data_IF_811927053160
#
_entry.id   IF_811927053160
#
_cell.length_a   1.000
_cell.length_b   1.000
_cell.length_c   1.000
_cell.angle_alpha   90.00
_cell.angle_beta   90.00
_cell.angle_gamma   90.00
#
_symmetry.space_group_name_H-M   'P 1'
#
loop_
_entity.id
_entity.type
_entity.pdbx_description
1 polymer ?
#
# COMPACT_ATOMS: atom_id res chain seq x y z
N UNK A 1 16.84 15.82 -6.62
CA UNK A 1 17.05 14.66 -5.98
C UNK A 1 18.14 13.76 -6.93
N UNK A 2 17.87 13.42 -7.99
CA UNK A 2 18.46 12.01 -8.71
C UNK A 2 19.95 13.09 -8.95
N UNK A 3 20.08 14.46 -9.24
CA UNK A 3 21.07 14.96 -9.32
C UNK A 3 21.96 15.19 -8.69
N UNK A 4 21.86 14.97 -7.08
CA UNK A 4 22.51 14.93 -5.68
C UNK A 4 22.62 13.51 -5.06
N UNK A 5 22.17 12.45 -5.65
CA UNK A 5 22.09 11.14 -5.53
C UNK A 5 21.93 10.06 -6.61
N UNK A 6 22.51 10.20 -7.91
CA UNK A 6 22.93 9.78 -8.81
C UNK A 6 22.32 8.17 -8.85
N UNK A 7 23.49 7.29 -7.87
CA UNK A 7 23.17 5.71 -7.15
C UNK A 7 22.16 5.11 -6.09
N UNK A 8 21.11 6.34 -6.27
CA UNK A 8 19.87 5.71 -5.35
C UNK A 8 19.22 5.67 -5.90
N UNK A 9 18.41 4.05 -5.77
CA UNK A 9 17.12 3.67 -5.75
C UNK A 9 15.81 4.46 -5.51
N UNK A 10 15.12 5.04 -6.32
CA UNK A 10 13.89 6.04 -6.01
C UNK A 10 12.47 5.44 -6.39
N UNK A 11 11.56 4.67 -5.00
CA UNK A 11 10.80 4.39 -5.19
C UNK A 11 9.68 5.45 -4.73
N UNK A 12 8.75 5.12 -5.76
CA UNK A 12 7.32 6.11 -5.74
C UNK A 12 6.57 5.66 -4.81
N UNK A 13 5.86 6.43 -3.47
CA UNK A 13 4.86 5.78 -2.33
C UNK A 13 3.63 5.64 -3.19
N UNK A 14 2.70 4.90 -2.12
CA UNK A 14 1.12 5.18 -2.66
C UNK A 14 0.97 6.33 -1.94
N UNK A 15 1.39 7.56 -1.74
CA UNK A 15 1.18 9.08 -1.64
C UNK A 15 1.38 9.46 -2.56
N UNK A 16 1.58 9.38 -3.85
CA UNK A 16 2.19 9.60 -4.62
C UNK A 16 0.47 9.40 -5.92
N UNK A 17 -0.53 8.56 -5.36
CA UNK A 17 -1.43 8.18 -6.23
C UNK A 17 -1.66 7.88 -7.66
N UNK A 18 -0.37 7.17 -7.74
CA UNK A 18 -0.43 6.26 -9.00
C UNK A 18 -1.69 5.47 -9.48
N UNK A 19 -2.41 5.87 -10.19
CA UNK A 19 -3.66 5.52 -10.25
C UNK A 19 -4.01 4.65 -11.94
N UNK A 20 -2.49 5.15 -12.84
CA UNK A 20 -2.93 4.56 -14.34
C UNK A 20 -1.38 4.15 -14.67
N UNK A 21 -1.20 3.62 -15.78
CA UNK A 21 0.42 3.11 -16.57
C UNK A 21 0.93 4.76 -17.18
N UNK A 22 -0.25 5.16 -17.01
CA UNK A 22 0.58 7.15 -17.63
C UNK A 22 1.23 7.65 -16.62
N UNK A 23 1.05 7.72 -15.25
CA UNK A 23 0.98 7.92 -14.75
C UNK A 23 2.73 7.46 -13.89
N UNK A 24 2.56 6.14 -13.91
CA UNK A 24 3.92 4.84 -13.62
C UNK A 24 4.86 5.02 -14.56
N UNK A 25 4.66 5.23 -16.23
CA UNK A 25 5.69 5.49 -17.12
C UNK A 25 6.35 6.93 -16.97
N UNK A 26 5.40 7.84 -16.68
CA UNK A 26 6.03 8.85 -16.49
C UNK A 26 7.08 9.14 -15.17
N UNK A 27 6.91 8.15 -13.80
CA UNK A 27 7.87 8.45 -12.87
C UNK A 27 9.14 7.37 -13.14
N UNK A 28 8.90 6.64 -14.41
CA UNK A 28 9.71 5.41 -15.24
C UNK A 28 11.20 6.44 -15.71
N UNK A 29 10.13 7.39 -16.99
CA UNK A 29 10.85 8.74 -17.57
C UNK A 29 12.02 9.46 -16.80
N UNK A 30 11.48 9.81 -15.38
CA UNK A 30 12.31 10.66 -14.70
C UNK A 30 12.72 9.82 -13.75
N UNK A 31 12.98 8.42 -13.73
CA UNK A 31 14.31 7.66 -13.15
C UNK A 31 13.98 7.14 -11.62
N UNK A 32 12.79 7.02 -11.24
CA UNK A 32 11.82 5.91 -10.71
C UNK A 32 11.99 4.61 -10.61
N UNK A 33 12.72 3.64 -10.53
CA UNK A 33 12.54 2.30 -10.74
C UNK A 33 11.43 1.29 -9.98
N UNK A 34 10.73 1.74 -8.85
CA UNK A 34 9.50 1.24 -8.59
C UNK A 34 8.63 2.10 -8.15
N UNK A 35 6.89 1.48 -8.42
CA UNK A 35 6.06 2.47 -7.33
C UNK A 35 5.42 1.31 -6.83
N UNK A 36 5.21 1.85 -5.65
CA UNK A 36 4.23 1.40 -4.97
C UNK A 36 2.23 1.68 -5.07
N UNK A 37 1.38 0.93 -5.78
CA UNK A 37 0.18 1.46 -6.34
C UNK A 37 -0.35 1.35 -5.38
N UNK A 38 -1.81 2.16 -5.00
CA UNK A 38 -2.93 2.32 -4.38
C UNK A 38 -3.71 1.08 -4.33
N UNK A 39 -4.23 0.93 -2.62
CA UNK A 39 -4.91 -0.26 -2.03
C UNK A 39 -6.36 -0.41 -2.21
N UNK A 40 -6.78 0.38 -2.76
CA UNK A 40 -8.03 0.85 -3.85
C UNK A 40 -8.08 0.30 -4.98
N UNK A 41 -6.85 -0.48 -5.42
CA UNK A 41 -6.88 -1.08 -7.15
C UNK A 41 -7.34 -2.10 -7.20
N UNK A 42 -8.43 -2.13 -8.21
CA UNK A 42 -8.59 -4.01 -8.83
C UNK A 42 -7.58 -4.61 -9.33
N UNK A 43 -7.59 -5.97 -9.40
CA UNK A 43 -6.62 -6.76 -9.94
C UNK A 43 -6.52 -6.58 -11.34
N UNK A 44 -7.61 -5.73 -11.82
CA UNK A 44 -7.55 -5.44 -13.54
C UNK A 44 -7.13 -4.33 -13.56
N UNK A 45 -7.27 -3.70 -12.94
CA UNK A 45 -6.40 -2.20 -12.86
C UNK A 45 -4.94 -2.02 -12.73
N UNK A 46 -4.62 -2.81 -11.81
CA UNK A 46 -2.92 -3.26 -11.54
C UNK A 46 -2.29 -4.04 -12.77
N UNK A 47 -3.66 -5.06 -13.45
CA UNK A 47 -2.66 -5.82 -14.54
C UNK A 47 -2.98 -5.51 -16.00
N UNK A 48 -3.83 -4.06 -16.15
CA UNK A 48 -3.65 -2.42 -17.09
C UNK A 48 -2.32 -2.34 -16.65
N UNK A 49 -2.01 -2.03 -15.88
CA UNK A 49 -0.92 -1.06 -15.70
C UNK A 49 0.71 -1.54 -15.97
N UNK A 50 0.52 -3.06 -15.49
CA UNK A 50 1.86 -4.02 -15.61
C UNK A 50 1.90 -4.48 -17.19
N UNK A 51 1.21 -4.60 -18.11
CA UNK A 51 0.89 -4.53 -19.35
C UNK A 51 1.70 -3.18 -20.31
N UNK A 52 1.41 -2.35 -19.81
CA UNK A 52 1.59 -0.70 -20.31
C UNK A 52 2.97 -0.12 -19.75
N UNK A 53 3.69 -1.06 -18.75
CA UNK A 53 4.90 -0.25 -18.36
C UNK A 53 5.53 -1.41 -18.13
N UNK A 54 7.13 -0.64 -17.59
CA UNK A 54 8.11 -1.67 -17.26
C UNK A 54 8.63 -1.25 -15.86
N UNK A 55 8.31 0.01 -15.14
CA UNK A 55 8.65 0.19 -14.05
C UNK A 55 7.85 -1.02 -12.74
N UNK A 56 9.03 -1.38 -12.44
CA UNK A 56 8.55 -2.44 -11.08
C UNK A 56 7.64 -1.62 -10.37
N UNK A 57 6.27 -2.91 -10.01
CA UNK A 57 5.34 -2.41 -9.19
C UNK A 57 5.44 -3.44 -7.77
N UNK A 58 4.81 -2.34 -7.15
CA UNK A 58 4.78 -3.19 -5.60
C UNK A 58 3.58 -3.40 -5.04
N UNK A 59 3.15 -4.03 -4.40
CA UNK A 59 1.39 -4.39 -4.18
C UNK A 59 1.21 -4.34 -2.64
N UNK A 60 0.27 -4.36 -1.70
CA UNK A 60 0.20 -4.38 -0.61
C UNK A 60 -0.74 -5.63 -0.64
N UNK A 61 -0.67 -6.38 0.18
CA UNK A 61 -1.29 -8.02 0.50
C UNK A 61 -1.40 -8.03 1.71
N UNK A 62 -1.01 -7.57 3.01
CA UNK A 62 -1.73 -7.67 4.09
C UNK A 62 -1.84 -6.12 4.69
N UNK A 63 -3.04 -6.10 5.76
CA UNK A 63 -2.25 -4.56 6.83
C UNK A 63 -4.05 -4.00 6.86
N UNK A 64 -4.08 -3.26 7.45
CA UNK A 64 -4.99 -2.37 7.38
C UNK A 64 -4.99 -1.60 6.10
N UNK A 65 -6.65 -1.54 5.34
CA UNK A 65 -7.17 -1.31 4.36
C UNK A 65 -7.44 0.33 4.20
N UNK A 66 -6.87 0.97 4.06
CA UNK A 66 -6.90 2.39 3.98
C UNK A 66 -8.49 2.89 3.51
N UNK A 67 -9.37 3.72 4.02
CA UNK A 67 -10.93 3.87 3.89
C UNK A 67 -10.72 5.39 2.63
N UNK A 68 -9.86 5.62 2.38
CA UNK A 68 -9.67 7.05 1.63
C UNK A 68 -8.80 6.54 0.16
N UNK A 69 -8.77 7.75 -0.70
CA UNK A 69 -8.00 7.18 -1.87
C UNK A 69 -6.88 7.97 -1.43
N UNK A 70 -5.69 7.07 -1.61
CA UNK A 70 -4.21 7.05 -1.75
C UNK A 70 -3.74 8.25 -1.33
N UNK A 71 -3.15 8.85 -0.54
CA UNK A 71 -2.17 9.92 -0.87
C UNK A 71 -3.57 11.25 -0.38
N UNK A 72 -4.81 11.26 -0.72
CA UNK A 72 -5.20 12.18 -0.02
C UNK A 72 -6.27 12.07 0.91
N UNK A 73 -6.02 11.37 2.33
CA UNK A 73 -6.50 11.90 3.54
C UNK A 73 -5.76 12.67 4.62
N UNK A 74 -6.47 13.93 4.67
CA UNK A 74 -6.28 14.71 5.89
C UNK A 74 -6.66 14.32 7.05
N UNK A 75 -7.18 13.15 7.22
CA UNK A 75 -7.97 13.29 8.70
C UNK A 75 -7.01 13.41 9.96
N UNK A 76 -6.12 12.61 9.36
CA UNK A 76 -5.11 12.38 11.18
C UNK A 76 -4.23 14.20 11.06
N UNK A 77 -4.43 14.58 10.48
CA UNK A 77 -3.87 16.21 10.25
C UNK A 77 -5.26 16.61 10.66
N UNK A 78 -6.58 16.64 10.95
CA UNK A 78 -7.09 17.92 11.50
C UNK A 78 -7.33 16.88 12.95
N UNK A 79 -7.33 16.03 13.53
CA UNK A 79 -7.87 15.30 14.55
C UNK A 79 -6.30 15.75 15.77
N UNK A 80 -4.85 14.93 15.14
CA UNK A 80 -3.66 15.05 15.66
C UNK A 80 -2.44 15.67 15.12
N UNK A 81 -3.02 16.70 14.35
CA UNK A 81 -1.40 17.70 13.48
C UNK A 81 -0.35 16.21 12.71
N UNK A 82 -1.29 15.17 12.80
CA UNK A 82 -0.13 13.87 11.98
C UNK A 82 -0.32 13.60 10.85
N UNK A 83 0.15 14.18 9.62
CA UNK A 83 -0.17 13.86 8.05
C UNK A 83 0.54 12.61 7.76
N UNK A 84 -0.76 11.92 7.39
CA UNK A 84 -1.13 10.94 6.77
C UNK A 84 -0.66 10.75 5.64
N UNK A 85 -0.34 11.76 4.64
CA UNK A 85 0.76 12.27 3.37
C UNK A 85 1.76 12.29 3.59
N UNK A 86 2.50 12.39 4.58
CA UNK A 86 3.96 12.25 5.13
C UNK A 86 4.46 11.02 5.66
N UNK A 87 3.62 9.86 5.88
CA UNK A 87 3.91 8.76 6.53
C UNK A 87 3.26 8.22 8.06
N UNK A 88 2.74 9.33 8.60
CA UNK A 88 2.77 9.70 9.83
C UNK A 88 1.13 9.61 10.08
N UNK A 89 0.08 8.94 9.70
CA UNK A 89 -1.54 8.67 10.07
C UNK A 89 -1.07 7.35 11.10
N UNK A 90 -1.87 8.44 11.66
CA UNK A 90 -2.64 7.53 13.07
C UNK A 90 -3.82 6.91 13.29
N UNK A 91 -4.15 6.37 11.87
CA UNK A 91 -5.32 5.68 11.78
C UNK A 91 -6.76 5.72 12.03
N UNK A 92 -6.94 7.27 12.64
CA UNK A 92 -8.16 7.88 13.26
C UNK A 92 -9.54 7.04 12.74
N UNK A 93 -9.51 6.62 11.05
CA UNK A 93 -10.67 5.74 10.77
C UNK A 93 -10.78 4.62 11.52
N UNK A 94 -9.86 3.83 12.46
CA UNK A 94 -9.84 2.73 12.73
C UNK A 94 -10.44 3.25 14.15
N UNK A 95 -10.47 4.07 15.07
CA UNK A 95 -10.30 4.30 16.22
C UNK A 95 -12.02 3.61 16.73
N UNK A 96 -11.93 3.68 17.70
CA UNK A 96 -13.05 3.75 18.91
C UNK A 96 -13.23 4.78 18.80
N UNK A 97 -14.85 5.41 18.84
CA UNK A 97 -15.40 6.70 19.16
C UNK A 97 -16.39 6.83 20.40
N UNK A 98 -16.83 8.02 21.67
CA UNK A 98 -17.82 8.10 22.52
C UNK A 98 -18.17 9.34 21.99
N UNK A 99 -19.54 9.00 21.65
CA UNK A 99 -20.87 10.18 21.40
C UNK A 99 -20.96 11.37 22.72
N UNK A 100 -21.89 12.07 22.79
CA UNK A 100 -21.60 12.60 24.07
C UNK A 100 -23.05 12.03 25.16
N UNK A 101 -23.28 10.78 24.73
CA UNK A 101 -24.12 10.21 25.12
C UNK A 101 -23.75 8.95 26.31
N UNK A 102 -21.85 9.04 25.42
CA UNK A 102 -21.34 7.86 26.00
C UNK A 102 -21.59 6.33 25.28
N UNK A 103 -22.31 6.19 24.23
CA UNK A 103 -22.25 5.53 23.18
C UNK A 103 -20.82 4.93 22.29
N UNK A 104 -20.75 3.89 22.69
CA UNK A 104 -19.09 3.63 21.52
C UNK A 104 -19.33 2.71 20.42
N UNK A 105 -18.47 3.63 19.75
CA UNK A 105 -18.68 2.52 17.99
C UNK A 105 -17.19 3.31 17.33
N UNK A 106 -17.58 2.84 16.26
CA UNK A 106 -16.51 3.19 14.87
C UNK A 106 -17.01 4.27 13.72
N UNK A 107 -16.80 5.26 13.68
CA UNK A 107 -16.96 6.22 12.27
C UNK A 107 -17.02 5.32 11.73
N UNK A 108 -16.24 4.67 11.16
CA UNK A 108 -15.57 3.79 9.67
C UNK A 108 -15.70 2.13 9.69
N UNK A 109 -15.79 1.67 9.04
CA UNK A 109 -16.05 0.24 9.56
C UNK A 109 -14.58 -0.12 8.92
N UNK A 110 -13.82 0.09 9.79
CA UNK A 110 -12.64 -0.76 9.45
C UNK A 110 -12.02 -2.17 8.98
N UNK A 111 -11.19 -1.97 7.95
CA UNK A 111 -11.20 -3.24 7.14
C UNK A 111 -9.97 -3.55 7.17
N UNK A 112 -9.39 -5.20 7.51
CA UNK A 112 -8.00 -5.36 6.87
C UNK A 112 -7.95 -5.91 5.34
N UNK A 113 -6.79 -5.63 4.82
CA UNK A 113 -6.63 -6.60 3.37
C UNK A 113 -6.19 -7.76 4.17
N UNK A 114 -6.40 -8.93 3.05
CA UNK A 114 -5.21 -10.29 3.72
C UNK A 114 -5.48 -11.27 1.86
N UNK A 115 -4.40 -10.62 0.90
CA UNK A 115 -4.30 -12.14 0.09
C UNK A 115 -3.75 -13.29 0.24
N UNK A 116 -4.59 -14.33 0.25
CA UNK A 116 -4.39 -15.57 0.03
C UNK A 116 -3.47 -15.88 -1.24
N UNK A 117 -2.87 -17.22 -1.29
CA UNK A 117 -2.21 -18.02 -2.31
C UNK A 117 -3.13 -17.72 -3.95
N UNK A 118 -4.30 -17.98 -4.12
CA UNK A 118 -4.75 -17.59 -5.58
C UNK A 118 -4.53 -16.06 -6.18
N UNK A 119 -4.53 -15.20 -4.61
CA UNK A 119 -4.44 -13.50 -4.94
C UNK A 119 -3.20 -13.86 -5.47
N UNK A 120 -2.08 -14.05 -4.68
CA UNK A 120 -0.64 -13.81 -4.75
C UNK A 120 -0.09 -14.89 -5.93
N UNK A 121 -0.50 -16.00 -6.67
CA UNK A 121 -0.39 -16.56 -7.79
C UNK A 121 -0.87 -15.69 -9.12
N UNK A 122 -1.80 -14.92 -9.08
CA UNK A 122 -2.45 -14.20 -10.45
C UNK A 122 -1.46 -13.16 -9.89
N UNK A 123 -0.65 -12.27 -8.86
CA UNK A 123 -0.23 -11.19 -9.20
C UNK A 123 1.46 -11.57 -9.71
N UNK A 124 1.92 -13.42 -9.20
CA UNK A 124 3.00 -13.72 -9.86
C UNK A 124 2.79 -14.01 -11.20
N UNK A 125 1.78 -14.46 -11.70
CA UNK A 125 1.60 -15.04 -13.13
C UNK A 125 1.43 -13.31 -13.77
N UNK A 126 1.27 -12.30 -13.34
CA UNK A 126 1.72 -11.22 -14.37
C UNK A 126 2.55 -10.11 -14.10
N UNK A 127 3.59 -10.73 -13.53
CA UNK A 127 4.66 -10.15 -13.34
C UNK A 127 5.23 -9.13 -12.31
N UNK A 128 4.29 -9.56 -11.21
CA UNK A 128 4.52 -7.91 -10.07
C UNK A 128 5.62 -8.17 -9.29
N UNK A 129 6.59 -7.44 -9.39
CA UNK A 129 8.20 -7.96 -8.84
C UNK A 129 8.18 -7.67 -6.83
N UNK A 130 7.22 -6.83 -7.17
CA UNK A 130 7.21 -6.90 -4.84
C UNK A 130 5.93 -7.04 -3.92
N UNK A 131 5.70 -7.31 -3.11
CA UNK A 131 4.50 -7.71 -2.46
C UNK A 131 5.35 -6.81 -1.18
N UNK A 132 4.04 -6.35 -0.36
CA UNK A 132 4.24 -5.53 1.08
C UNK A 132 3.36 -5.60 2.02
N UNK A 133 3.75 -5.48 3.11
CA UNK A 133 2.87 -6.01 4.40
C UNK A 133 2.90 -4.94 5.06
N UNK A 134 1.52 -4.35 5.41
CA UNK A 134 1.39 -3.38 6.55
C UNK A 134 1.43 -3.57 7.90
N UNK A 135 2.47 -3.46 8.64
CA UNK A 135 3.22 -3.80 10.07
C UNK A 135 3.24 -2.71 10.92
N UNK A 136 3.44 -1.48 10.58
CA UNK A 136 3.93 -0.53 11.28
C UNK A 136 3.12 -0.80 12.67
N UNK A 137 1.83 -0.53 12.85
CA UNK A 137 1.25 -0.24 14.28
C UNK A 137 0.90 -2.11 14.87
N UNK A 138 1.37 -2.95 13.99
CA UNK A 138 0.78 -4.57 14.68
C UNK A 138 2.75 -4.48 15.47
N UNK A 139 2.67 -5.81 16.14
CA UNK A 139 3.40 -6.38 17.14
C UNK A 139 4.58 -6.71 16.57
N UNK A 140 5.77 -7.92 16.75
CA UNK A 140 6.51 -8.18 16.05
C UNK A 140 6.37 -9.33 15.58
N UNK A 141 5.55 -10.25 16.22
CA UNK A 141 5.35 -11.47 15.71
C UNK A 141 4.39 -11.89 15.17
N UNK A 142 2.88 -11.09 14.98
CA UNK A 142 2.44 -10.18 13.65
C UNK A 142 3.46 -10.49 12.27
N UNK A 143 4.32 -9.74 12.30
CA UNK A 143 5.40 -9.38 11.53
C UNK A 143 5.79 -10.43 10.70
N UNK A 144 6.64 -11.13 12.06
CA UNK A 144 7.32 -12.21 11.90
C UNK A 144 6.47 -13.22 11.11
N UNK A 145 5.12 -13.38 11.25
CA UNK A 145 3.96 -14.47 11.24
C UNK A 145 3.62 -14.36 9.33
N UNK A 146 3.84 -13.08 9.60
CA UNK A 146 2.60 -12.58 8.35
C UNK A 146 4.08 -12.60 6.84
N UNK A 147 4.95 -11.90 7.13
CA UNK A 147 6.23 -12.33 6.44
C UNK A 147 6.52 -13.64 6.13
N UNK A 148 6.90 -14.23 7.07
CA UNK A 148 7.18 -15.58 7.00
C UNK A 148 6.00 -16.14 5.95
N UNK A 149 4.89 -16.30 6.60
CA UNK A 149 3.56 -16.67 5.12
C UNK A 149 3.66 -16.43 3.50
N UNK A 150 3.94 -14.71 3.46
CA UNK A 150 4.23 -14.23 2.50
C UNK A 150 5.19 -15.17 1.75
N UNK A 151 6.18 -15.37 2.60
CA UNK A 151 7.38 -15.82 1.74
C UNK A 151 7.30 -17.67 1.35
N UNK A 152 6.50 -18.25 1.95
CA UNK A 152 6.55 -19.36 1.70
C UNK A 152 5.22 -19.62 0.72
N UNK A 153 4.19 -18.49 0.33
CA UNK A 153 3.56 -18.55 -0.83
C UNK A 153 4.47 -18.10 -2.44
N UNK A 154 5.06 -17.65 -1.84
CA UNK A 154 6.38 -16.67 -3.06
C UNK A 154 6.95 -18.32 -3.36
N UNK A 155 7.71 -18.68 -2.25
CA UNK A 155 8.70 -20.07 -2.87
C UNK A 155 8.38 -21.41 -3.23
N UNK A 156 7.23 -21.50 -2.93
CA UNK A 156 6.34 -22.66 -3.50
C UNK A 156 6.27 -22.54 -4.86
N UNK A 157 7.60 -23.29 -5.58
CA UNK A 157 7.20 -23.73 -6.99
C UNK A 157 6.24 -24.90 -7.19
N UNK A 158 5.38 -24.73 -8.61
CA UNK A 158 4.36 -25.21 -8.69
C UNK A 158 5.12 -26.43 -9.95
#
# INVERSE_FOLDING_TARGET
MKENFPDMEYHGSTQMTIGNHYEAEYLRKIGFSRVVLPREMTFEEIKKIRENTKIELEIFVSGALCICYSGNCYMSSFIGSRSGNRGMCAQPCRKMYENENGEKGYLLSPKDQLYGYEEIQKLKAIGIESIKVEGRMKDPNYVFETVSYYKNLIDEKN
#
